data_IF_231646385509
#
_entry.id   IF_231646385509
#
_cell.length_a   1.000
_cell.length_b   1.000
_cell.length_c   1.000
_cell.angle_alpha   90.00
_cell.angle_beta   90.00
_cell.angle_gamma   90.00
#
_symmetry.space_group_name_H-M   'P 1'
#
loop_
_entity.id
_entity.type
_entity.pdbx_description
1 polymer ?
2 non-polymer ?
3 non-polymer ?
4 water ?
#
# COMPACT_ATOMS: atom_id res chain seq x y z
N UNK A 1 10.78 -9.11 -28.89
CA UNK A 1 9.97 -8.70 -27.70
C UNK A 1 9.98 -9.76 -26.60
N UNK A 2 9.92 -11.04 -26.98
CA UNK A 2 10.08 -12.12 -26.02
C UNK A 2 11.46 -12.06 -25.36
N UNK A 3 12.46 -11.67 -26.13
CA UNK A 3 13.81 -11.46 -25.62
C UNK A 3 13.85 -10.36 -24.54
N UNK A 4 13.08 -9.29 -24.76
CA UNK A 4 12.96 -8.21 -23.78
C UNK A 4 12.38 -8.73 -22.46
N UNK A 5 11.38 -9.60 -22.55
CA UNK A 5 10.81 -10.22 -21.37
C UNK A 5 11.85 -11.10 -20.66
N UNK A 6 12.56 -11.89 -21.44
CA UNK A 6 13.57 -12.80 -20.93
C UNK A 6 14.61 -12.04 -20.11
N UNK A 7 15.04 -10.90 -20.62
CA UNK A 7 16.02 -10.07 -19.91
C UNK A 7 15.51 -9.64 -18.54
N UNK A 8 14.23 -9.27 -18.45
CA UNK A 8 13.67 -8.85 -17.16
C UNK A 8 13.53 -10.04 -16.22
N UNK A 9 13.01 -11.15 -16.72
CA UNK A 9 12.89 -12.36 -15.91
C UNK A 9 14.23 -12.76 -15.31
N UNK A 10 15.26 -12.83 -16.15
CA UNK A 10 16.59 -13.18 -15.67
C UNK A 10 17.10 -12.20 -14.63
N UNK A 11 16.83 -10.92 -14.84
CA UNK A 11 17.25 -9.88 -13.91
C UNK A 11 16.64 -10.06 -12.52
N UNK A 12 15.37 -10.48 -12.47
CA UNK A 12 14.65 -10.61 -11.19
C UNK A 12 15.01 -11.85 -10.37
N UNK A 13 15.86 -12.74 -10.92
CA UNK A 13 16.15 -14.03 -10.27
C UNK A 13 17.06 -13.94 -9.05
N UNK A 14 18.12 -13.15 -9.15
CA UNK A 14 19.17 -13.13 -8.11
C UNK A 14 18.61 -12.80 -6.73
N UNK A 15 17.67 -11.87 -6.68
CA UNK A 15 17.14 -11.38 -5.40
C UNK A 15 16.19 -12.35 -4.71
N UNK A 16 15.74 -13.39 -5.42
CA UNK A 16 14.70 -14.27 -4.87
C UNK A 16 15.14 -14.84 -3.54
N UNK A 17 14.21 -14.90 -2.59
CA UNK A 17 14.50 -15.43 -1.26
C UNK A 17 13.59 -16.59 -0.94
N UNK A 18 14.09 -17.51 -0.11
CA UNK A 18 13.28 -18.62 0.37
C UNK A 18 12.41 -18.13 1.51
N UNK A 19 11.17 -18.63 1.59
CA UNK A 19 10.31 -18.27 2.71
C UNK A 19 10.92 -18.65 4.06
N UNK A 20 10.56 -17.89 5.08
CA UNK A 20 10.87 -18.21 6.46
C UNK A 20 9.99 -19.37 6.90
N UNK A 21 10.59 -20.52 7.32
CA UNK A 21 9.76 -21.66 7.73
C UNK A 21 8.75 -21.37 8.85
N UNK A 22 9.02 -20.35 9.67
CA UNK A 22 8.09 -19.91 10.70
C UNK A 22 6.80 -19.33 10.11
N UNK A 23 6.89 -18.81 8.87
CA UNK A 23 5.76 -18.11 8.24
C UNK A 23 5.23 -18.77 6.97
N UNK A 24 5.99 -19.69 6.39
CA UNK A 24 5.64 -20.29 5.11
C UNK A 24 4.34 -21.08 5.20
N UNK A 25 3.33 -20.61 4.46
CA UNK A 25 2.07 -21.32 4.37
C UNK A 25 1.15 -21.23 5.58
N UNK A 26 1.51 -20.43 6.57
CA UNK A 26 0.73 -20.39 7.81
C UNK A 26 -0.66 -19.80 7.60
N UNK A 27 -0.84 -19.07 6.50
CA UNK A 27 -2.13 -18.45 6.19
C UNK A 27 -2.80 -19.05 4.95
N UNK A 28 -2.39 -20.25 4.57
CA UNK A 28 -2.98 -20.94 3.42
C UNK A 28 -4.50 -20.93 3.49
N UNK A 29 -5.11 -20.39 2.44
CA UNK A 29 -6.58 -20.35 2.29
C UNK A 29 -7.34 -19.60 3.38
N UNK A 30 -6.65 -18.75 4.14
CA UNK A 30 -7.31 -17.85 5.09
C UNK A 30 -7.73 -16.57 4.40
N UNK A 31 -8.80 -15.96 4.88
CA UNK A 31 -9.23 -14.68 4.32
C UNK A 31 -8.13 -13.65 4.51
N UNK A 32 -7.98 -12.77 3.53
CA UNK A 32 -7.02 -11.69 3.56
C UNK A 32 -7.76 -10.38 3.41
N UNK A 33 -7.61 -9.51 4.41
CA UNK A 33 -8.24 -8.20 4.42
C UNK A 33 -7.11 -7.17 4.35
N UNK A 34 -7.22 -6.27 3.38
CA UNK A 34 -6.17 -5.32 3.06
C UNK A 34 -6.79 -3.93 3.19
N UNK A 35 -6.30 -3.14 4.14
CA UNK A 35 -6.90 -1.86 4.49
C UNK A 35 -5.97 -0.74 4.09
N UNK A 36 -6.43 0.04 3.12
CA UNK A 36 -5.70 1.18 2.60
C UNK A 36 -6.01 2.43 3.41
N UNK A 37 -4.96 3.13 3.83
CA UNK A 37 -5.11 4.39 4.54
C UNK A 37 -4.68 5.51 3.60
N UNK A 38 -5.65 6.21 3.03
CA UNK A 38 -5.37 7.27 2.06
C UNK A 38 -4.45 8.33 2.66
N UNK A 39 -3.37 8.64 1.94
CA UNK A 39 -2.48 9.77 2.25
C UNK A 39 -1.88 9.74 3.65
N UNK A 40 -1.72 8.55 4.21
CA UNK A 40 -1.32 8.39 5.59
C UNK A 40 0.19 8.29 5.75
N UNK A 41 0.76 9.17 6.58
CA UNK A 41 2.18 9.15 6.89
C UNK A 41 2.38 8.85 8.36
N UNK A 42 3.38 8.03 8.67
CA UNK A 42 3.57 7.60 10.04
C UNK A 42 4.12 8.66 10.99
N UNK A 43 4.44 9.86 10.50
CA UNK A 43 4.74 10.95 11.45
C UNK A 43 3.56 11.21 12.39
N UNK A 44 2.37 10.77 11.98
CA UNK A 44 1.18 10.84 12.82
C UNK A 44 1.23 9.90 14.02
N UNK A 45 1.96 8.80 13.88
CA UNK A 45 1.98 7.78 14.93
C UNK A 45 2.64 8.35 16.18
N UNK A 46 1.89 8.30 17.29
CA UNK A 46 2.28 8.87 18.59
C UNK A 46 2.27 10.39 18.67
N UNK A 47 1.83 11.05 17.60
CA UNK A 47 1.78 12.50 17.57
C UNK A 47 0.57 13.00 18.33
N UNK A 48 0.79 14.01 19.16
CA UNK A 48 -0.29 14.72 19.84
C UNK A 48 -0.44 16.14 19.28
N UNK A 49 -1.68 16.61 19.21
CA UNK A 49 -2.00 17.98 18.82
C UNK A 49 -2.97 18.53 19.85
N UNK A 50 -2.62 19.67 20.46
CA UNK A 50 -3.37 20.23 21.58
C UNK A 50 -3.62 19.20 22.69
N UNK A 51 -2.61 18.35 22.90
CA UNK A 51 -2.66 17.33 23.95
C UNK A 51 -3.42 16.05 23.60
N UNK A 52 -4.03 16.01 22.42
CA UNK A 52 -4.81 14.85 21.99
C UNK A 52 -4.02 13.99 21.02
N UNK A 53 -4.06 12.67 21.20
CA UNK A 53 -3.46 11.74 20.22
C UNK A 53 -4.24 11.83 18.92
N UNK A 54 -3.53 12.09 17.83
CA UNK A 54 -4.20 12.19 16.55
C UNK A 54 -4.79 10.84 16.15
N UNK A 55 -4.00 9.77 16.28
CA UNK A 55 -4.38 8.45 15.79
C UNK A 55 -4.26 7.39 16.91
N UNK A 56 -5.11 7.48 17.95
CA UNK A 56 -4.91 6.60 19.11
C UNK A 56 -5.01 5.10 18.82
N UNK A 57 -5.87 4.70 17.90
CA UNK A 57 -5.99 3.28 17.60
C UNK A 57 -4.74 2.75 16.89
N UNK A 58 -4.32 3.46 15.84
CA UNK A 58 -3.07 3.09 15.15
C UNK A 58 -1.86 3.16 16.06
N UNK A 59 -1.89 4.07 17.03
CA UNK A 59 -0.83 4.12 18.04
C UNK A 59 -0.75 2.83 18.82
N UNK A 60 -1.91 2.29 19.20
CA UNK A 60 -1.96 1.00 19.88
C UNK A 60 -1.42 -0.12 18.99
N UNK A 61 -1.85 -0.16 17.73
CA UNK A 61 -1.34 -1.19 16.82
C UNK A 61 0.17 -1.08 16.65
N UNK A 62 0.67 0.16 16.64
CA UNK A 62 2.09 0.42 16.39
C UNK A 62 2.98 0.05 17.58
N UNK A 63 2.38 -0.22 18.74
CA UNK A 63 3.13 -0.66 19.92
C UNK A 63 3.66 -2.09 19.76
N UNK A 64 3.07 -2.84 18.83
CA UNK A 64 3.41 -4.24 18.63
C UNK A 64 2.72 -5.19 19.60
N UNK A 65 1.89 -4.65 20.48
CA UNK A 65 1.25 -5.43 21.55
C UNK A 65 -0.21 -5.80 21.23
N UNK A 66 -0.66 -5.48 20.02
CA UNK A 66 -2.05 -5.67 19.63
C UNK A 66 -2.24 -6.65 18.47
N UNK A 67 -1.34 -7.62 18.39
CA UNK A 67 -1.41 -8.72 17.39
C UNK A 67 -0.92 -8.35 15.99
N UNK A 68 -0.63 -7.07 15.77
CA UNK A 68 -0.08 -6.63 14.48
C UNK A 68 1.43 -6.47 14.60
N UNK A 69 2.13 -6.86 13.53
CA UNK A 69 3.53 -6.52 13.37
C UNK A 69 3.60 -5.20 12.61
N UNK A 70 4.20 -4.20 13.23
CA UNK A 70 4.36 -2.87 12.66
C UNK A 70 5.77 -2.68 12.12
N UNK A 71 5.83 -2.16 10.89
CA UNK A 71 7.09 -1.83 10.22
C UNK A 71 7.23 -0.31 10.19
N UNK A 72 8.00 0.28 11.12
CA UNK A 72 8.17 1.74 11.15
C UNK A 72 9.05 2.32 10.06
N UNK A 73 9.76 1.48 9.33
CA UNK A 73 10.65 1.93 8.25
C UNK A 73 10.16 1.42 6.89
N UNK A 74 8.88 1.67 6.63
CA UNK A 74 8.19 1.13 5.47
C UNK A 74 7.72 2.29 4.61
N UNK A 75 8.10 2.25 3.33
CA UNK A 75 7.96 3.39 2.41
C UNK A 75 7.10 3.08 1.20
N UNK A 76 6.23 4.01 0.86
CA UNK A 76 5.60 3.99 -0.46
C UNK A 76 6.68 4.31 -1.50
N UNK A 77 6.41 3.92 -2.74
CA UNK A 77 7.37 4.10 -3.83
C UNK A 77 6.64 4.66 -5.05
N UNK A 78 5.65 5.50 -4.80
CA UNK A 78 4.74 6.00 -5.82
C UNK A 78 5.30 7.21 -6.54
N UNK A 79 4.65 7.52 -7.66
CA UNK A 79 4.95 8.70 -8.46
C UNK A 79 3.67 9.47 -8.70
N UNK A 80 3.46 9.90 -9.95
CA UNK A 80 2.34 10.78 -10.27
C UNK A 80 0.98 10.08 -10.24
N UNK A 81 0.97 8.75 -10.24
CA UNK A 81 -0.27 7.99 -10.11
C UNK A 81 -0.82 7.94 -8.70
N UNK A 82 -0.02 8.37 -7.72
CA UNK A 82 -0.45 8.49 -6.31
C UNK A 82 -1.14 7.21 -5.83
N UNK A 83 -2.42 7.29 -5.46
CA UNK A 83 -3.16 6.13 -4.95
C UNK A 83 -3.10 4.94 -5.91
N UNK A 84 -3.34 5.20 -7.19
CA UNK A 84 -3.33 4.12 -8.18
C UNK A 84 -1.95 3.49 -8.33
N UNK A 85 -0.88 4.28 -8.17
CA UNK A 85 0.47 3.71 -8.18
C UNK A 85 0.66 2.73 -7.02
N UNK A 86 0.19 3.13 -5.84
CA UNK A 86 0.27 2.25 -4.68
C UNK A 86 -0.49 0.95 -4.95
N UNK A 87 -1.71 1.05 -5.47
CA UNK A 87 -2.47 -0.15 -5.79
C UNK A 87 -1.71 -1.06 -6.76
N UNK A 88 -1.17 -0.43 -7.80
CA UNK A 88 -0.42 -1.11 -8.85
C UNK A 88 0.73 -1.93 -8.25
N UNK A 89 1.52 -1.28 -7.41
CA UNK A 89 2.68 -1.90 -6.80
C UNK A 89 2.26 -2.98 -5.80
N UNK A 90 1.24 -2.70 -4.99
CA UNK A 90 0.80 -3.63 -3.96
C UNK A 90 0.36 -4.97 -4.55
N UNK A 91 -0.27 -4.93 -5.73
CA UNK A 91 -0.78 -6.14 -6.34
C UNK A 91 0.09 -6.73 -7.45
N UNK A 92 1.24 -6.12 -7.74
CA UNK A 92 2.10 -6.61 -8.83
C UNK A 92 3.59 -6.68 -8.53
N UNK A 93 4.05 -6.00 -7.48
CA UNK A 93 5.50 -5.91 -7.21
C UNK A 93 6.26 -5.34 -8.43
N UNK A 94 5.63 -4.34 -9.03
CA UNK A 94 6.18 -3.54 -10.14
C UNK A 94 6.07 -2.10 -9.70
N UNK A 95 6.91 -1.23 -10.26
CA UNK A 95 6.79 0.21 -10.07
C UNK A 95 5.75 0.78 -11.02
N UNK A 96 5.15 1.90 -10.62
CA UNK A 96 4.43 2.73 -11.58
C UNK A 96 5.40 3.36 -12.57
N UNK A 97 4.89 4.27 -13.39
CA UNK A 97 5.70 4.94 -14.41
C UNK A 97 6.42 6.16 -13.84
N UNK A 98 7.51 6.61 -14.49
CA UNK A 98 8.19 7.81 -13.99
C UNK A 98 7.35 9.08 -14.15
N UNK A 99 6.49 9.08 -15.17
CA UNK A 99 5.55 10.17 -15.38
C UNK A 99 4.21 9.61 -15.78
N UNK A 100 3.16 10.27 -15.30
CA UNK A 100 1.79 9.83 -15.54
C UNK A 100 1.41 8.62 -14.70
N UNK A 101 0.26 8.06 -15.00
CA UNK A 101 -0.34 6.99 -14.21
C UNK A 101 -0.38 5.68 -14.99
N UNK A 102 0.24 4.66 -14.44
CA UNK A 102 0.20 3.32 -15.02
C UNK A 102 -1.24 2.81 -15.19
N UNK A 103 -2.09 3.06 -14.20
CA UNK A 103 -3.50 2.67 -14.31
C UNK A 103 -4.16 3.31 -15.55
N UNK A 104 -3.91 4.59 -15.74
CA UNK A 104 -4.53 5.35 -16.83
C UNK A 104 -3.93 5.02 -18.19
N UNK A 105 -2.63 4.77 -18.21
CA UNK A 105 -1.90 4.60 -19.47
C UNK A 105 -1.69 3.16 -19.91
N UNK A 106 -1.64 2.24 -18.94
CA UNK A 106 -1.29 0.83 -19.19
C UNK A 106 -2.38 -0.10 -18.69
N UNK A 107 -3.61 0.40 -18.70
CA UNK A 107 -4.76 -0.35 -18.19
C UNK A 107 -5.18 -1.58 -18.96
N UNK A 108 -4.77 -1.66 -20.22
CA UNK A 108 -5.06 -2.84 -21.04
C UNK A 108 -3.84 -3.74 -21.27
N UNK A 109 -2.76 -3.50 -20.53
CA UNK A 109 -1.63 -4.42 -20.48
C UNK A 109 -2.02 -5.76 -19.90
N UNK A 110 -1.20 -6.76 -20.19
CA UNK A 110 -1.30 -8.09 -19.59
C UNK A 110 -0.56 -8.06 -18.26
N UNK A 111 -1.18 -8.60 -17.22
CA UNK A 111 -0.58 -8.66 -15.89
C UNK A 111 -0.66 -10.07 -15.32
N UNK A 112 0.18 -10.35 -14.35
CA UNK A 112 0.13 -11.60 -13.60
C UNK A 112 0.02 -11.25 -12.12
N UNK A 113 -1.13 -10.70 -11.77
CA UNK A 113 -1.32 -10.00 -10.50
C UNK A 113 -1.57 -10.93 -9.32
N UNK A 114 -1.29 -10.41 -8.13
CA UNK A 114 -1.53 -11.11 -6.87
C UNK A 114 -2.95 -11.67 -6.74
N UNK A 115 -4.01 -10.86 -6.95
CA UNK A 115 -5.35 -11.46 -6.82
C UNK A 115 -5.58 -12.64 -7.77
N UNK A 116 -5.11 -12.54 -9.01
CA UNK A 116 -5.25 -13.63 -9.95
C UNK A 116 -4.50 -14.89 -9.50
N UNK A 117 -3.29 -14.71 -8.96
CA UNK A 117 -2.52 -15.85 -8.46
C UNK A 117 -3.24 -16.55 -7.31
N UNK A 118 -3.75 -15.76 -6.37
CA UNK A 118 -4.48 -16.33 -5.22
C UNK A 118 -5.72 -17.08 -5.70
N UNK A 119 -6.45 -16.50 -6.64
CA UNK A 119 -7.62 -17.13 -7.25
C UNK A 119 -7.23 -18.48 -7.86
N UNK A 120 -6.18 -18.48 -8.68
CA UNK A 120 -5.81 -19.68 -9.42
C UNK A 120 -5.24 -20.78 -8.55
N UNK A 121 -4.39 -20.40 -7.60
CA UNK A 121 -3.69 -21.38 -6.78
C UNK A 121 -4.52 -21.92 -5.62
N UNK A 122 -5.37 -21.08 -5.04
CA UNK A 122 -6.04 -21.44 -3.80
C UNK A 122 -7.54 -21.18 -3.78
N UNK A 123 -8.10 -20.79 -4.92
CA UNK A 123 -9.55 -20.63 -5.04
C UNK A 123 -10.12 -19.40 -4.37
N UNK A 124 -9.27 -18.40 -4.13
CA UNK A 124 -9.74 -17.11 -3.62
C UNK A 124 -10.71 -16.46 -4.58
N UNK A 125 -11.57 -15.62 -4.03
CA UNK A 125 -12.27 -14.61 -4.81
C UNK A 125 -11.76 -13.27 -4.29
N UNK A 126 -11.43 -12.37 -5.21
CA UNK A 126 -10.84 -11.09 -4.86
C UNK A 126 -11.81 -9.95 -5.09
N UNK A 127 -11.83 -8.99 -4.18
CA UNK A 127 -12.68 -7.83 -4.32
C UNK A 127 -11.97 -6.56 -3.90
N UNK A 128 -12.45 -5.44 -4.43
CA UNK A 128 -12.06 -4.12 -3.98
C UNK A 128 -13.35 -3.42 -3.59
N UNK A 129 -13.30 -2.64 -2.53
CA UNK A 129 -14.41 -1.82 -2.10
C UNK A 129 -13.93 -0.38 -1.98
N UNK A 130 -14.72 0.57 -2.47
CA UNK A 130 -14.29 1.96 -2.51
C UNK A 130 -15.49 2.87 -2.71
N UNK A 131 -15.55 3.96 -1.95
CA UNK A 131 -16.65 4.92 -2.01
C UNK A 131 -16.56 5.99 -3.09
N UNK A 132 -16.09 5.60 -4.26
CA UNK A 132 -16.08 6.45 -5.45
C UNK A 132 -16.44 5.55 -6.63
N UNK A 133 -16.75 6.15 -7.78
CA UNK A 133 -17.26 5.41 -8.93
C UNK A 133 -16.13 4.72 -9.71
N UNK A 134 -16.45 3.57 -10.27
CA UNK A 134 -15.46 2.62 -10.75
C UNK A 134 -14.52 3.05 -11.88
N UNK A 135 -14.90 4.04 -12.69
CA UNK A 135 -13.99 4.43 -13.79
C UNK A 135 -13.01 5.52 -13.40
N UNK A 136 -13.11 6.03 -12.18
CA UNK A 136 -12.07 6.94 -11.75
C UNK A 136 -10.74 6.19 -11.60
N UNK A 137 -9.67 6.84 -12.06
CA UNK A 137 -8.33 6.25 -12.18
C UNK A 137 -8.33 4.98 -13.04
N UNK A 138 -9.36 4.84 -13.89
CA UNK A 138 -9.44 3.73 -14.84
C UNK A 138 -9.52 2.37 -14.13
N UNK A 139 -10.03 2.35 -12.90
CA UNK A 139 -10.03 1.12 -12.11
C UNK A 139 -10.82 0.01 -12.77
N UNK A 140 -11.97 0.35 -13.36
CA UNK A 140 -12.83 -0.64 -14.00
C UNK A 140 -12.04 -1.48 -15.02
N UNK A 141 -11.30 -0.82 -15.90
CA UNK A 141 -10.50 -1.52 -16.90
C UNK A 141 -9.31 -2.26 -16.27
N UNK A 142 -8.58 -1.58 -15.40
CA UNK A 142 -7.37 -2.16 -14.80
C UNK A 142 -7.69 -3.42 -14.01
N UNK A 143 -8.73 -3.36 -13.20
CA UNK A 143 -9.05 -4.47 -12.33
C UNK A 143 -9.40 -5.74 -13.11
N UNK A 144 -9.98 -5.58 -14.30
CA UNK A 144 -10.29 -6.74 -15.15
C UNK A 144 -9.02 -7.42 -15.62
N UNK A 145 -8.00 -6.61 -15.89
CA UNK A 145 -6.70 -7.12 -16.32
C UNK A 145 -5.92 -7.74 -15.15
N UNK A 146 -6.15 -7.23 -13.93
CA UNK A 146 -5.56 -7.82 -12.73
C UNK A 146 -6.29 -9.09 -12.30
N UNK A 147 -7.48 -9.31 -12.83
CA UNK A 147 -8.28 -10.48 -12.45
C UNK A 147 -9.01 -10.35 -11.13
N UNK A 148 -9.42 -9.13 -10.79
CA UNK A 148 -10.23 -8.89 -9.61
C UNK A 148 -11.68 -9.25 -9.91
N UNK A 149 -12.29 -10.06 -9.05
CA UNK A 149 -13.61 -10.62 -9.31
C UNK A 149 -14.75 -9.64 -9.09
N UNK A 150 -14.65 -8.80 -8.07
CA UNK A 150 -15.75 -7.92 -7.72
C UNK A 150 -15.25 -6.55 -7.29
N UNK A 151 -15.99 -5.52 -7.66
CA UNK A 151 -15.65 -4.14 -7.29
C UNK A 151 -16.89 -3.50 -6.72
N UNK A 152 -16.92 -3.39 -5.40
CA UNK A 152 -17.98 -2.67 -4.69
C UNK A 152 -17.63 -1.19 -4.72
N UNK A 153 -18.01 -0.51 -5.80
CA UNK A 153 -17.76 0.90 -5.93
C UNK A 153 -18.87 1.71 -5.28
N UNK A 154 -18.91 3.01 -5.57
CA UNK A 154 -19.86 3.91 -4.91
C UNK A 154 -21.33 3.51 -5.09
N UNK A 155 -21.64 2.76 -6.14
CA UNK A 155 -23.02 2.33 -6.39
C UNK A 155 -23.49 1.29 -5.37
N UNK A 156 -22.58 0.83 -4.51
CA UNK A 156 -22.89 -0.12 -3.44
C UNK A 156 -23.12 0.55 -2.09
N UNK A 157 -23.07 1.88 -2.08
CA UNK A 157 -23.22 2.66 -0.86
C UNK A 157 -24.21 3.80 -1.08
N UNK A 158 -24.76 4.34 0.00
CA UNK A 158 -25.68 5.47 -0.09
C UNK A 158 -24.86 6.75 -0.21
N UNK A 159 -24.84 7.32 -1.41
CA UNK A 159 -24.01 8.47 -1.71
C UNK A 159 -24.72 9.81 -1.53
N UNK A 160 -25.75 9.82 -0.68
CA UNK A 160 -26.47 11.05 -0.36
C UNK A 160 -25.54 12.05 0.33
N UNK A 161 -25.92 13.33 0.26
CA UNK A 161 -25.11 14.43 0.78
C UNK A 161 -24.60 14.24 2.20
N UNK A 162 -25.46 13.71 3.07
CA UNK A 162 -25.11 13.48 4.47
C UNK A 162 -23.99 12.44 4.67
N UNK A 163 -23.78 11.59 3.66
CA UNK A 163 -22.81 10.50 3.75
C UNK A 163 -21.50 10.77 3.02
N UNK A 164 -21.39 11.94 2.41
CA UNK A 164 -20.22 12.24 1.58
C UNK A 164 -19.49 13.49 2.04
N UNK A 165 -18.19 13.50 1.80
CA UNK A 165 -17.39 14.70 1.98
C UNK A 165 -16.25 14.62 0.98
N UNK A 166 -15.87 15.79 0.45
CA UNK A 166 -14.74 15.88 -0.46
C UNK A 166 -14.97 15.00 -1.68
N UNK A 167 -14.22 13.91 -1.86
CA UNK A 167 -14.30 13.13 -3.08
C UNK A 167 -15.42 12.10 -3.14
N UNK A 168 -15.98 11.73 -1.99
CA UNK A 168 -17.04 10.72 -1.99
C UNK A 168 -17.39 10.24 -0.61
N UNK A 169 -17.67 8.96 -0.48
CA UNK A 169 -18.22 8.42 0.75
C UNK A 169 -17.30 8.68 1.93
N UNK A 170 -17.91 9.03 3.07
CA UNK A 170 -17.20 9.18 4.33
C UNK A 170 -16.70 7.83 4.82
N UNK A 171 -15.46 7.82 5.33
CA UNK A 171 -14.83 6.56 5.76
C UNK A 171 -15.62 5.77 6.81
N UNK A 172 -16.31 6.44 7.75
CA UNK A 172 -17.05 5.68 8.78
C UNK A 172 -18.21 4.87 8.22
N UNK A 173 -18.99 5.49 7.32
CA UNK A 173 -20.06 4.79 6.60
C UNK A 173 -19.47 3.68 5.75
N UNK A 174 -18.40 4.02 5.02
CA UNK A 174 -17.71 3.08 4.17
C UNK A 174 -17.29 1.80 4.91
N UNK A 175 -16.60 1.96 6.03
CA UNK A 175 -16.13 0.79 6.78
C UNK A 175 -17.29 -0.04 7.36
N UNK A 176 -18.31 0.65 7.88
CA UNK A 176 -19.47 -0.03 8.46
C UNK A 176 -20.17 -0.89 7.40
N UNK A 177 -20.48 -0.30 6.26
CA UNK A 177 -21.15 -1.00 5.18
C UNK A 177 -20.26 -2.11 4.61
N UNK A 178 -18.97 -1.83 4.47
CA UNK A 178 -18.04 -2.81 3.90
C UNK A 178 -17.91 -4.06 4.76
N UNK A 179 -17.83 -3.89 6.08
CA UNK A 179 -17.79 -5.04 7.00
C UNK A 179 -19.03 -5.91 6.81
N UNK A 180 -20.19 -5.26 6.64
CA UNK A 180 -21.44 -5.97 6.39
C UNK A 180 -21.44 -6.75 5.09
N UNK A 181 -20.89 -6.16 4.03
CA UNK A 181 -20.70 -6.88 2.76
C UNK A 181 -19.76 -8.08 2.92
N UNK A 182 -18.67 -7.87 3.66
CA UNK A 182 -17.67 -8.92 3.84
C UNK A 182 -18.23 -10.13 4.59
N UNK A 183 -19.10 -9.86 5.56
CA UNK A 183 -19.74 -10.92 6.34
C UNK A 183 -20.62 -11.83 5.48
N UNK A 184 -21.01 -11.35 4.31
CA UNK A 184 -21.85 -12.12 3.38
C UNK A 184 -21.04 -12.94 2.37
N UNK A 185 -19.71 -12.79 2.39
CA UNK A 185 -18.83 -13.43 1.43
C UNK A 185 -18.48 -14.86 1.79
N UNK A 186 -18.25 -15.67 0.75
CA UNK A 186 -17.74 -17.01 0.92
C UNK A 186 -16.22 -16.94 1.04
N UNK A 187 -15.68 -17.78 1.91
CA UNK A 187 -14.24 -17.91 2.12
C UNK A 187 -13.67 -18.93 1.12
N UNK A 188 -12.39 -18.74 0.69
CA UNK A 188 -11.45 -17.67 1.02
C UNK A 188 -11.64 -16.45 0.12
N UNK A 189 -11.54 -15.27 0.74
CA UNK A 189 -11.60 -14.04 -0.02
C UNK A 189 -10.37 -13.18 0.26
N UNK A 190 -10.07 -12.32 -0.71
CA UNK A 190 -9.01 -11.34 -0.63
C UNK A 190 -9.69 -10.00 -0.91
N UNK A 191 -9.84 -9.20 0.13
CA UNK A 191 -10.67 -8.00 0.09
C UNK A 191 -9.85 -6.77 0.39
N UNK A 192 -9.87 -5.79 -0.53
CA UNK A 192 -9.11 -4.56 -0.41
C UNK A 192 -10.07 -3.39 -0.22
N UNK A 193 -9.99 -2.75 0.94
CA UNK A 193 -10.82 -1.59 1.23
C UNK A 193 -9.99 -0.33 1.04
N UNK A 194 -10.41 0.49 0.08
CA UNK A 194 -9.70 1.72 -0.26
C UNK A 194 -10.48 2.88 0.34
N UNK A 195 -9.86 3.60 1.27
CA UNK A 195 -10.50 4.70 1.97
C UNK A 195 -10.38 5.99 1.15
N UNK A 196 -10.94 7.10 1.67
CA UNK A 196 -11.12 8.28 0.83
C UNK A 196 -11.10 9.61 1.58
N UNK A 197 -11.57 9.64 2.82
CA UNK A 197 -11.76 10.91 3.52
C UNK A 197 -10.45 11.65 3.83
N UNK A 198 -9.38 10.91 4.11
CA UNK A 198 -8.10 11.54 4.41
C UNK A 198 -7.37 11.89 3.10
N UNK A 199 -7.97 12.79 2.33
CA UNK A 199 -7.48 13.16 1.01
C UNK A 199 -7.46 14.67 0.90
N UNK A 200 -6.44 15.20 0.24
CA UNK A 200 -6.35 16.62 -0.03
C UNK A 200 -7.70 17.14 -0.54
N UNK A 201 -8.16 18.33 -0.10
CA UNK A 201 -7.53 19.29 0.81
C UNK A 201 -7.64 19.00 2.32
N UNK A 202 -8.10 17.80 2.67
CA UNK A 202 -8.24 17.35 4.08
C UNK A 202 -9.32 18.13 4.80
N UNK A 203 -10.51 18.07 4.23
CA UNK A 203 -11.67 18.76 4.77
C UNK A 203 -12.64 17.78 5.42
N UNK A 204 -13.17 18.21 6.56
CA UNK A 204 -14.09 17.40 7.34
C UNK A 204 -15.10 18.35 7.95
N UNK A 205 -16.37 17.96 7.89
CA UNK A 205 -17.41 18.75 8.53
C UNK A 205 -17.17 18.80 10.03
N UNK A 206 -17.35 19.99 10.62
CA UNK A 206 -17.19 20.19 12.06
C UNK A 206 -17.92 19.15 12.88
N UNK A 207 -19.13 18.80 12.46
CA UNK A 207 -19.97 17.83 13.15
C UNK A 207 -19.29 16.46 13.27
N UNK A 208 -18.41 16.15 12.30
CA UNK A 208 -17.75 14.86 12.23
C UNK A 208 -16.38 14.83 12.88
N UNK A 209 -15.80 16.00 13.13
CA UNK A 209 -14.48 16.09 13.74
C UNK A 209 -14.55 15.84 15.24
N UNK A 210 -13.52 15.20 15.79
CA UNK A 210 -13.43 14.94 17.23
C UNK A 210 -12.10 15.44 17.79
N UNK A 211 -11.31 16.09 16.95
CA UNK A 211 -10.07 16.73 17.36
C UNK A 211 -10.03 18.10 16.69
N UNK A 212 -9.49 19.09 17.38
CA UNK A 212 -9.28 20.38 16.75
C UNK A 212 -8.08 20.32 15.82
N UNK A 213 -8.09 21.21 14.82
CA UNK A 213 -6.98 21.35 13.91
C UNK A 213 -5.73 21.78 14.66
N UNK A 214 -4.56 21.48 14.11
CA UNK A 214 -3.35 22.15 14.56
C UNK A 214 -3.44 23.63 14.17
N UNK A 215 -2.46 24.40 14.65
CA UNK A 215 -2.48 25.85 14.46
C UNK A 215 -1.25 26.36 13.71
N UNK A 216 -0.84 25.64 12.67
CA UNK A 216 0.33 26.06 11.90
C UNK A 216 0.01 27.24 11.00
N UNK A 217 -1.27 27.38 10.65
CA UNK A 217 -1.72 28.36 9.68
C UNK A 217 -1.83 27.83 8.25
N UNK A 218 -1.22 26.68 8.00
CA UNK A 218 -1.31 26.02 6.70
C UNK A 218 -2.57 25.16 6.75
N UNK A 219 -3.53 25.49 5.90
CA UNK A 219 -4.83 24.84 5.95
C UNK A 219 -4.76 23.35 5.62
N UNK A 220 -3.77 22.97 4.82
CA UNK A 220 -3.59 21.56 4.46
C UNK A 220 -3.12 20.74 5.66
N UNK A 221 -2.04 21.19 6.29
CA UNK A 221 -1.50 20.52 7.46
C UNK A 221 -2.53 20.52 8.60
N UNK A 222 -3.16 21.67 8.82
CA UNK A 222 -4.09 21.80 9.94
C UNK A 222 -5.32 20.92 9.77
N UNK A 223 -5.83 20.83 8.54
CA UNK A 223 -6.97 19.96 8.24
C UNK A 223 -6.64 18.47 8.30
N UNK A 224 -5.42 18.13 7.88
CA UNK A 224 -4.92 16.75 7.89
C UNK A 224 -5.06 16.10 9.26
N UNK A 225 -4.84 16.89 10.31
CA UNK A 225 -4.98 16.39 11.67
C UNK A 225 -6.38 15.82 11.91
N UNK A 226 -7.40 16.53 11.44
CA UNK A 226 -8.78 16.11 11.65
C UNK A 226 -9.19 14.91 10.81
N UNK A 227 -8.83 14.91 9.53
CA UNK A 227 -9.16 13.76 8.68
C UNK A 227 -8.41 12.51 9.08
N UNK A 228 -7.17 12.67 9.58
CA UNK A 228 -6.40 11.52 10.05
C UNK A 228 -7.03 10.91 11.29
N UNK A 229 -7.49 11.76 12.22
CA UNK A 229 -8.19 11.28 13.41
C UNK A 229 -9.47 10.55 13.01
N UNK A 230 -10.22 11.13 12.08
CA UNK A 230 -11.46 10.54 11.60
C UNK A 230 -11.21 9.14 11.02
N UNK A 231 -10.19 9.02 10.19
CA UNK A 231 -9.80 7.74 9.62
C UNK A 231 -9.40 6.73 10.71
N UNK A 232 -8.64 7.18 11.69
CA UNK A 232 -8.25 6.32 12.80
C UNK A 232 -9.46 5.76 13.54
N UNK A 233 -10.44 6.63 13.79
CA UNK A 233 -11.69 6.21 14.44
C UNK A 233 -12.50 5.26 13.59
N UNK A 234 -12.53 5.52 12.29
CA UNK A 234 -13.24 4.66 11.36
C UNK A 234 -12.64 3.27 11.35
N UNK A 235 -11.30 3.21 11.32
CA UNK A 235 -10.57 1.96 11.36
C UNK A 235 -10.80 1.21 12.67
N UNK A 236 -10.77 1.91 13.79
CA UNK A 236 -10.99 1.30 15.11
C UNK A 236 -12.34 0.59 15.14
N UNK A 237 -13.38 1.28 14.66
CA UNK A 237 -14.72 0.72 14.64
C UNK A 237 -14.82 -0.45 13.67
N UNK A 238 -14.12 -0.35 12.54
CA UNK A 238 -14.07 -1.46 11.58
C UNK A 238 -13.51 -2.73 12.21
N UNK A 239 -12.41 -2.60 12.94
CA UNK A 239 -11.82 -3.77 13.62
C UNK A 239 -12.80 -4.37 14.64
N UNK A 240 -13.48 -3.51 15.40
CA UNK A 240 -14.56 -3.94 16.32
C UNK A 240 -15.59 -4.78 15.59
N UNK A 241 -16.02 -4.28 14.43
CA UNK A 241 -17.02 -4.95 13.62
C UNK A 241 -16.53 -6.30 13.13
N UNK A 242 -15.27 -6.37 12.70
CA UNK A 242 -14.72 -7.66 12.29
C UNK A 242 -14.74 -8.66 13.42
N UNK A 243 -14.43 -8.21 14.63
CA UNK A 243 -14.46 -9.09 15.80
C UNK A 243 -15.87 -9.61 16.06
N UNK A 244 -16.87 -8.74 15.93
CA UNK A 244 -18.26 -9.14 16.15
C UNK A 244 -18.74 -10.13 15.09
N UNK A 245 -18.20 -10.00 13.88
CA UNK A 245 -18.61 -10.83 12.74
C UNK A 245 -17.77 -12.10 12.59
N UNK A 246 -16.79 -12.29 13.47
CA UNK A 246 -15.91 -13.46 13.42
C UNK A 246 -14.94 -13.45 12.25
N UNK A 247 -14.58 -12.25 11.77
CA UNK A 247 -13.70 -12.09 10.63
C UNK A 247 -12.33 -11.53 11.03
N UNK A 248 -12.06 -11.48 12.33
CA UNK A 248 -10.82 -10.90 12.82
C UNK A 248 -9.72 -11.94 13.07
N UNK A 249 -9.96 -12.89 13.98
CA UNK A 249 -8.91 -13.79 14.46
C UNK A 249 -8.23 -14.61 13.38
N UNK A 250 -9.01 -15.09 12.42
CA UNK A 250 -8.51 -16.05 11.44
C UNK A 250 -8.27 -15.44 10.06
N UNK A 251 -8.26 -14.11 9.99
CA UNK A 251 -7.89 -13.38 8.79
C UNK A 251 -6.47 -12.85 8.88
N UNK A 252 -5.76 -12.86 7.75
CA UNK A 252 -4.60 -11.99 7.59
C UNK A 252 -5.17 -10.59 7.41
N UNK A 253 -4.73 -9.64 8.21
CA UNK A 253 -5.15 -8.26 8.06
C UNK A 253 -3.93 -7.40 7.87
N UNK A 254 -3.88 -6.70 6.73
CA UNK A 254 -2.81 -5.74 6.53
C UNK A 254 -3.38 -4.34 6.41
N UNK A 255 -2.59 -3.38 6.88
CA UNK A 255 -2.94 -1.98 6.88
C UNK A 255 -1.72 -1.25 6.33
N UNK A 256 -1.94 -0.25 5.48
CA UNK A 256 -0.83 0.49 4.89
C UNK A 256 -1.26 1.87 4.48
N UNK A 257 -0.37 2.85 4.63
CA UNK A 257 -0.59 4.17 4.01
C UNK A 257 -0.17 4.10 2.55
N UNK A 258 -0.95 4.72 1.67
CA UNK A 258 -0.63 4.56 0.24
C UNK A 258 0.54 5.41 -0.25
N UNK A 259 0.60 6.67 0.19
CA UNK A 259 1.63 7.61 -0.24
C UNK A 259 1.53 8.83 0.67
N UNK A 260 2.46 9.78 0.52
CA UNK A 260 2.45 10.96 1.39
C UNK A 260 1.21 11.80 1.16
N UNK A 261 0.73 12.44 2.22
CA UNK A 261 -0.37 13.38 2.15
C UNK A 261 0.10 14.81 2.12
N UNK A 262 1.26 15.08 2.71
CA UNK A 262 1.78 16.43 2.87
C UNK A 262 3.04 16.60 2.01
N UNK A 263 2.93 17.36 0.94
CA UNK A 263 4.07 17.57 0.04
C UNK A 263 5.07 18.58 0.61
N UNK A 264 6.18 18.77 -0.12
CA UNK A 264 7.21 19.75 0.25
C UNK A 264 6.70 21.19 0.22
N UNK A 265 5.56 21.43 -0.42
CA UNK A 265 4.95 22.75 -0.41
C UNK A 265 4.67 23.24 1.01
N UNK A 266 4.60 22.29 1.94
CA UNK A 266 4.16 22.56 3.29
C UNK A 266 5.28 22.51 4.32
N UNK A 267 6.51 22.70 3.86
CA UNK A 267 7.67 22.61 4.71
C UNK A 267 7.65 23.60 5.88
N UNK A 268 7.17 24.82 5.65
CA UNK A 268 7.10 25.81 6.73
C UNK A 268 6.22 25.32 7.88
N UNK A 269 5.03 24.85 7.55
CA UNK A 269 4.10 24.36 8.55
C UNK A 269 4.55 23.06 9.18
N UNK A 270 5.16 22.18 8.39
CA UNK A 270 5.63 20.91 8.92
C UNK A 270 6.78 21.11 9.91
N UNK A 271 7.61 22.14 9.68
CA UNK A 271 8.64 22.49 10.66
C UNK A 271 8.00 22.92 11.98
N UNK A 272 6.93 23.71 11.90
CA UNK A 272 6.20 24.10 13.12
C UNK A 272 5.60 22.88 13.82
N UNK A 273 4.95 22.00 13.04
CA UNK A 273 4.27 20.83 13.59
C UNK A 273 5.23 19.84 14.23
N UNK A 274 6.32 19.54 13.54
CA UNK A 274 7.25 18.50 13.96
C UNK A 274 8.46 18.99 14.74
N UNK A 275 8.66 20.31 14.79
CA UNK A 275 9.76 20.89 15.56
C UNK A 275 11.13 20.63 14.99
N UNK A 276 11.25 20.62 13.67
CA UNK A 276 12.54 20.61 12.98
C UNK A 276 12.39 21.03 11.54
N UNK A 277 13.44 21.62 10.99
CA UNK A 277 13.43 22.07 9.61
C UNK A 277 13.28 20.86 8.68
N UNK A 278 12.40 21.00 7.69
CA UNK A 278 12.19 19.92 6.72
C UNK A 278 13.20 20.06 5.58
N UNK A 279 14.37 19.48 5.80
CA UNK A 279 15.41 19.37 4.77
C UNK A 279 15.01 18.28 3.78
N UNK A 280 15.66 18.21 2.61
CA UNK A 280 15.39 17.08 1.71
C UNK A 280 15.53 15.70 2.38
N UNK A 281 16.54 15.53 3.23
CA UNK A 281 16.73 14.27 3.95
C UNK A 281 15.56 14.00 4.90
N UNK A 282 15.13 15.02 5.62
CA UNK A 282 13.99 14.88 6.52
C UNK A 282 12.70 14.56 5.74
N UNK A 283 12.50 15.24 4.61
CA UNK A 283 11.31 14.92 3.82
C UNK A 283 11.31 13.46 3.39
N UNK A 284 12.46 12.95 2.98
CA UNK A 284 12.59 11.54 2.62
C UNK A 284 12.18 10.65 3.80
N UNK A 285 12.66 10.98 5.00
CA UNK A 285 12.27 10.22 6.19
C UNK A 285 10.76 10.23 6.40
N UNK A 286 10.12 11.35 6.06
CA UNK A 286 8.67 11.51 6.24
C UNK A 286 7.85 10.75 5.21
N UNK A 287 8.51 10.16 4.22
CA UNK A 287 7.81 9.28 3.27
C UNK A 287 7.49 7.87 3.81
N UNK A 288 7.81 7.65 5.09
CA UNK A 288 7.32 6.48 5.77
C UNK A 288 5.81 6.52 5.83
N UNK A 289 5.17 5.48 5.31
CA UNK A 289 3.72 5.40 5.20
C UNK A 289 3.16 4.19 5.95
N UNK A 290 4.04 3.33 6.46
CA UNK A 290 3.63 2.27 7.38
C UNK A 290 3.11 0.99 6.77
N UNK A 291 3.37 -0.10 7.48
CA UNK A 291 2.76 -1.39 7.18
C UNK A 291 2.52 -2.07 8.52
N UNK A 292 1.30 -2.56 8.70
CA UNK A 292 0.93 -3.33 9.87
C UNK A 292 0.32 -4.62 9.36
N UNK A 293 0.72 -5.76 9.92
CA UNK A 293 0.15 -7.02 9.47
C UNK A 293 -0.11 -7.95 10.64
N UNK A 294 -1.33 -8.47 10.69
CA UNK A 294 -1.73 -9.47 11.67
C UNK A 294 -1.87 -10.80 10.93
N UNK A 295 -1.22 -11.83 11.48
CA UNK A 295 -1.21 -13.16 10.89
C UNK A 295 -1.78 -14.12 11.94
N UNK A 296 -2.85 -14.85 11.61
CA UNK A 296 -3.42 -15.76 12.59
C UNK A 296 -2.38 -16.75 13.14
N UNK A 297 -2.39 -16.95 14.45
CA UNK A 297 -1.47 -17.88 15.10
C UNK A 297 -0.10 -17.29 15.38
N UNK A 298 0.12 -16.04 14.97
CA UNK A 298 1.39 -15.36 15.17
C UNK A 298 1.26 -14.12 16.04
N UNK A 299 2.25 -13.90 16.90
CA UNK A 299 2.30 -12.70 17.73
C UNK A 299 2.62 -11.48 16.87
N UNK A 300 2.19 -10.32 17.34
CA UNK A 300 2.59 -9.05 16.75
C UNK A 300 3.96 -8.64 17.27
N UNK A 301 4.35 -7.41 16.96
CA UNK A 301 5.65 -6.89 17.36
C UNK A 301 6.02 -5.70 16.51
N UNK A 302 7.29 -5.30 16.61
CA UNK A 302 7.83 -4.22 15.80
C UNK A 302 8.98 -4.81 15.00
N UNK A 303 8.92 -4.65 13.68
CA UNK A 303 9.97 -5.11 12.80
C UNK A 303 10.59 -3.90 12.11
N UNK A 304 11.86 -3.62 12.40
CA UNK A 304 12.54 -2.42 11.92
C UNK A 304 13.12 -2.51 10.52
N UNK A 305 12.84 -3.60 9.81
CA UNK A 305 13.33 -3.80 8.45
C UNK A 305 12.95 -2.62 7.55
N UNK A 306 13.93 -2.07 6.82
CA UNK A 306 13.63 -1.07 5.80
C UNK A 306 13.04 -1.78 4.60
N UNK A 307 11.89 -1.29 4.14
CA UNK A 307 11.12 -1.99 3.13
C UNK A 307 10.21 -1.06 2.37
N UNK A 308 9.75 -1.53 1.21
CA UNK A 308 8.81 -0.79 0.39
C UNK A 308 7.61 -1.61 0.00
N UNK A 309 6.64 -0.93 -0.61
CA UNK A 309 5.42 -1.58 -1.08
C UNK A 309 5.67 -2.71 -2.08
N UNK A 310 6.76 -2.67 -2.83
CA UNK A 310 7.09 -3.79 -3.72
C UNK A 310 7.23 -5.11 -2.97
N UNK A 311 7.49 -5.05 -1.67
CA UNK A 311 7.74 -6.25 -0.89
C UNK A 311 6.47 -6.95 -0.44
N UNK A 312 5.31 -6.31 -0.56
CA UNK A 312 4.09 -6.88 -0.02
C UNK A 312 3.63 -8.14 -0.75
N UNK A 313 3.61 -8.10 -2.08
CA UNK A 313 3.14 -9.25 -2.85
C UNK A 313 3.89 -10.56 -2.52
N UNK A 314 5.24 -10.57 -2.60
CA UNK A 314 5.93 -11.83 -2.23
C UNK A 314 5.69 -12.25 -0.79
N UNK A 315 5.49 -11.28 0.11
CA UNK A 315 5.18 -11.58 1.50
C UNK A 315 3.86 -12.35 1.62
N UNK A 316 2.83 -11.83 0.96
CA UNK A 316 1.52 -12.45 0.99
C UNK A 316 1.53 -13.83 0.36
N UNK A 317 2.19 -13.96 -0.79
CA UNK A 317 2.26 -15.26 -1.46
C UNK A 317 2.94 -16.31 -0.60
N UNK A 318 4.04 -15.93 0.07
CA UNK A 318 4.71 -16.87 0.98
C UNK A 318 3.87 -17.23 2.19
N UNK A 319 3.13 -16.27 2.75
CA UNK A 319 2.21 -16.57 3.84
C UNK A 319 1.16 -17.58 3.41
N UNK A 320 0.71 -17.48 2.16
CA UNK A 320 -0.26 -18.43 1.61
C UNK A 320 0.35 -19.81 1.33
N UNK A 321 1.68 -19.88 1.23
CA UNK A 321 2.37 -21.12 0.91
C UNK A 321 2.54 -21.35 -0.58
N UNK A 322 2.56 -20.26 -1.34
CA UNK A 322 2.68 -20.34 -2.80
C UNK A 322 4.13 -20.10 -3.21
N UNK A 323 4.67 -21.00 -4.03
CA UNK A 323 6.02 -20.91 -4.59
C UNK A 323 6.05 -19.79 -5.63
N UNK A 324 6.97 -18.85 -5.47
CA UNK A 324 6.99 -17.64 -6.29
C UNK A 324 8.13 -17.56 -7.30
N UNK A 325 8.85 -18.66 -7.50
CA UNK A 325 10.03 -18.66 -8.37
C UNK A 325 9.77 -18.17 -9.79
N UNK A 326 8.55 -18.39 -10.28
CA UNK A 326 8.21 -18.01 -11.65
C UNK A 326 7.51 -16.67 -11.79
N UNK A 327 7.34 -15.94 -10.68
CA UNK A 327 6.70 -14.63 -10.77
C UNK A 327 7.72 -13.52 -10.91
N UNK A 328 7.47 -12.64 -11.88
CA UNK A 328 8.32 -11.50 -12.15
C UNK A 328 7.97 -10.42 -11.12
N UNK A 329 8.81 -10.29 -10.10
CA UNK A 329 8.57 -9.37 -8.99
C UNK A 329 9.87 -8.68 -8.64
N UNK A 330 9.78 -7.40 -8.27
CA UNK A 330 10.96 -6.66 -7.82
C UNK A 330 11.16 -6.68 -6.32
N UNK A 331 10.10 -6.94 -5.57
CA UNK A 331 10.20 -7.01 -4.12
C UNK A 331 10.64 -8.37 -3.63
N UNK A 332 10.88 -8.45 -2.33
CA UNK A 332 11.19 -9.71 -1.65
C UNK A 332 10.39 -9.77 -0.34
N UNK A 333 10.14 -11.00 0.10
CA UNK A 333 9.36 -11.32 1.28
C UNK A 333 9.89 -10.65 2.54
N UNK A 334 9.03 -9.88 3.20
CA UNK A 334 9.40 -9.14 4.42
C UNK A 334 9.90 -10.00 5.56
N UNK A 335 9.41 -11.23 5.63
CA UNK A 335 9.74 -12.14 6.73
C UNK A 335 10.91 -13.06 6.42
N UNK A 336 11.39 -13.03 5.19
CA UNK A 336 12.53 -13.86 4.81
C UNK A 336 13.82 -13.25 5.31
N UNK A 337 14.73 -14.11 5.78
CA UNK A 337 16.04 -13.66 6.26
C UNK A 337 16.78 -12.90 5.19
N UNK A 338 16.59 -13.31 3.94
CA UNK A 338 17.27 -12.70 2.81
C UNK A 338 16.62 -11.46 2.23
N UNK A 339 15.56 -10.96 2.87
CA UNK A 339 14.86 -9.76 2.40
C UNK A 339 15.86 -8.70 1.97
N UNK A 340 15.68 -8.21 0.75
CA UNK A 340 16.56 -7.19 0.21
C UNK A 340 16.23 -5.83 0.80
N UNK A 341 17.10 -5.37 1.69
CA UNK A 341 16.86 -4.16 2.47
C UNK A 341 17.33 -2.90 1.73
N UNK A 342 16.83 -2.73 0.52
CA UNK A 342 17.09 -1.57 -0.32
C UNK A 342 15.72 -1.15 -0.84
N UNK A 343 15.40 0.14 -0.70
CA UNK A 343 14.09 0.65 -1.10
C UNK A 343 14.27 1.73 -2.18
N UNK A 344 14.12 1.35 -3.46
CA UNK A 344 14.11 2.35 -4.52
C UNK A 344 12.90 3.28 -4.45
N UNK A 345 13.12 4.55 -4.74
CA UNK A 345 12.04 5.51 -4.89
C UNK A 345 11.91 5.86 -6.37
N UNK A 346 10.73 6.32 -6.77
CA UNK A 346 10.43 6.51 -8.19
C UNK A 346 11.34 7.55 -8.85
N UNK A 347 11.82 8.53 -8.08
CA UNK A 347 12.69 9.58 -8.61
C UNK A 347 14.17 9.20 -8.66
N UNK A 348 14.50 7.96 -8.30
CA UNK A 348 15.90 7.52 -8.30
C UNK A 348 16.60 7.65 -6.97
N UNK A 349 15.99 8.39 -6.03
CA UNK A 349 16.45 8.37 -4.65
C UNK A 349 16.25 6.95 -4.10
N UNK A 350 16.91 6.64 -3.00
CA UNK A 350 16.67 5.36 -2.32
C UNK A 350 17.09 5.40 -0.87
N UNK A 351 16.69 4.38 -0.12
CA UNK A 351 17.08 4.27 1.27
C UNK A 351 17.49 2.83 1.58
N UNK A 352 18.45 2.70 2.48
CA UNK A 352 18.86 1.41 3.04
C UNK A 352 18.80 1.56 4.55
N UNK A 353 19.19 0.52 5.28
CA UNK A 353 19.21 0.55 6.74
C UNK A 353 20.08 1.70 7.27
N UNK A 354 21.24 1.93 6.62
CA UNK A 354 22.25 2.82 7.18
C UNK A 354 22.24 4.24 6.61
N UNK A 355 21.81 4.37 5.35
CA UNK A 355 21.86 5.66 4.69
C UNK A 355 20.75 5.87 3.66
N UNK A 356 20.57 7.12 3.28
CA UNK A 356 19.64 7.50 2.22
C UNK A 356 20.39 8.26 1.13
N UNK A 357 19.91 8.12 -0.09
CA UNK A 357 20.47 8.82 -1.24
C UNK A 357 19.39 9.75 -1.75
N UNK A 358 19.60 11.05 -1.62
CA UNK A 358 18.57 12.05 -1.88
C UNK A 358 19.15 13.17 -2.74
N UNK A 359 18.56 13.35 -3.92
CA UNK A 359 19.00 14.37 -4.89
C UNK A 359 20.52 14.40 -5.09
N UNK A 360 21.11 13.22 -5.26
CA UNK A 360 22.54 13.10 -5.54
C UNK A 360 23.47 13.14 -4.33
N UNK A 361 22.91 13.26 -3.13
CA UNK A 361 23.71 13.31 -1.90
C UNK A 361 23.39 12.14 -0.97
N UNK A 362 24.40 11.68 -0.23
CA UNK A 362 24.24 10.57 0.72
C UNK A 362 24.21 11.09 2.15
N UNK A 363 23.19 10.68 2.91
CA UNK A 363 23.03 11.06 4.31
C UNK A 363 22.94 9.84 5.20
N UNK A 364 23.56 9.91 6.37
CA UNK A 364 23.40 8.86 7.37
C UNK A 364 22.00 8.93 7.96
N UNK A 365 21.35 7.78 8.10
CA UNK A 365 20.00 7.73 8.68
C UNK A 365 19.97 8.10 10.16
N UNK A 366 21.10 7.92 10.84
CA UNK A 366 21.22 8.19 12.27
C UNK A 366 20.94 9.65 12.64
N UNK A 367 21.39 10.57 11.78
CA UNK A 367 21.34 12.00 12.08
C UNK A 367 21.03 12.87 10.87
N UNK A 368 20.83 12.24 9.72
CA UNK A 368 20.65 12.93 8.43
C UNK A 368 21.81 13.87 8.08
N UNK A 369 22.99 13.58 8.61
CA UNK A 369 24.18 14.37 8.26
C UNK A 369 24.79 13.82 6.99
N UNK A 370 25.34 14.72 6.18
CA UNK A 370 25.97 14.35 4.91
C UNK A 370 27.10 13.35 5.14
N UNK A 371 27.11 12.28 4.35
CA UNK A 371 28.21 11.34 4.31
C UNK A 371 29.11 11.73 3.13
N UNK A 372 30.37 12.02 3.43
CA UNK A 372 31.34 12.45 2.42
C UNK A 372 32.11 11.30 1.78
N UNK A 373 32.32 10.22 2.53
CA UNK A 373 32.98 9.02 2.02
C UNK A 373 31.97 7.97 1.60
N UNK A 374 31.96 7.67 0.30
CA UNK A 374 31.02 6.75 -0.33
C UNK A 374 31.01 5.37 0.33
N UNK A 375 29.85 4.94 0.88
CA UNK A 375 29.72 3.61 1.50
C UNK A 375 30.13 2.49 0.56
N UNK A 376 30.62 1.39 1.13
CA UNK A 376 31.15 0.26 0.37
C UNK A 376 30.14 -0.35 -0.61
N UNK A 377 28.88 -0.41 -0.21
CA UNK A 377 27.83 -1.03 -1.02
C UNK A 377 27.04 -0.03 -1.86
N UNK A 378 27.46 1.24 -1.86
CA UNK A 378 26.71 2.30 -2.52
C UNK A 378 26.56 2.12 -4.02
N UNK A 379 27.67 1.87 -4.71
CA UNK A 379 27.64 1.69 -6.17
C UNK A 379 26.71 0.55 -6.58
N UNK A 380 26.79 -0.56 -5.84
CA UNK A 380 25.95 -1.73 -6.06
C UNK A 380 24.47 -1.39 -5.87
N UNK A 381 24.17 -0.71 -4.76
CA UNK A 381 22.80 -0.31 -4.45
C UNK A 381 22.23 0.72 -5.43
N UNK A 382 23.02 1.73 -5.78
CA UNK A 382 22.60 2.73 -6.75
C UNK A 382 22.27 2.07 -8.09
N UNK A 383 23.13 1.14 -8.52
CA UNK A 383 22.92 0.40 -9.75
C UNK A 383 21.63 -0.43 -9.70
N UNK A 384 21.40 -1.11 -8.58
CA UNK A 384 20.19 -1.91 -8.41
C UNK A 384 18.96 -1.03 -8.53
N UNK A 385 18.99 0.13 -7.88
CA UNK A 385 17.87 1.07 -7.89
C UNK A 385 17.56 1.53 -9.31
N UNK A 386 18.59 2.01 -10.01
CA UNK A 386 18.44 2.49 -11.39
C UNK A 386 17.91 1.40 -12.31
N UNK A 387 18.50 0.21 -12.20
CA UNK A 387 18.11 -0.89 -13.06
C UNK A 387 16.72 -1.45 -12.74
N UNK A 388 16.37 -1.49 -11.46
CA UNK A 388 15.02 -1.91 -11.06
C UNK A 388 13.97 -1.04 -11.73
N UNK A 389 14.17 0.27 -11.67
CA UNK A 389 13.21 1.20 -12.28
C UNK A 389 13.15 1.02 -13.79
N UNK A 390 14.30 0.88 -14.42
CA UNK A 390 14.36 0.70 -15.88
C UNK A 390 13.71 -0.60 -16.31
N UNK A 391 14.02 -1.68 -15.59
CA UNK A 391 13.49 -3.00 -15.91
C UNK A 391 11.97 -3.07 -15.72
N UNK A 392 11.49 -2.47 -14.63
CA UNK A 392 10.06 -2.39 -14.39
C UNK A 392 9.38 -1.59 -15.50
N UNK A 393 9.94 -0.42 -15.82
CA UNK A 393 9.41 0.39 -16.92
C UNK A 393 9.36 -0.38 -18.23
N UNK A 394 10.37 -1.22 -18.49
CA UNK A 394 10.37 -2.04 -19.70
C UNK A 394 9.19 -3.02 -19.77
N UNK A 395 8.80 -3.58 -18.63
CA UNK A 395 7.64 -4.46 -18.59
C UNK A 395 6.38 -3.69 -18.99
N UNK A 396 6.18 -2.52 -18.40
CA UNK A 396 4.99 -1.72 -18.67
C UNK A 396 4.97 -1.18 -20.08
N UNK A 397 6.10 -0.61 -20.51
CA UNK A 397 6.16 0.02 -21.83
C UNK A 397 6.15 -1.01 -22.97
N UNK A 398 6.73 -2.18 -22.73
CA UNK A 398 6.74 -3.24 -23.73
C UNK A 398 5.57 -4.20 -23.62
N UNK A 399 4.72 -3.99 -22.61
CA UNK A 399 3.62 -4.92 -22.30
C UNK A 399 4.16 -6.35 -22.35
N UNK A 400 5.21 -6.59 -21.58
CA UNK A 400 6.03 -7.79 -21.76
C UNK A 400 5.40 -9.10 -21.29
N UNK A 401 4.41 -9.03 -20.41
CA UNK A 401 3.76 -10.26 -19.97
C UNK A 401 3.02 -10.97 -21.09
N UNK A 402 2.72 -10.25 -22.17
CA UNK A 402 2.14 -10.86 -23.37
C UNK A 402 2.95 -12.06 -23.86
N UNK A 403 4.25 -12.02 -23.60
CA UNK A 403 5.18 -13.01 -24.14
C UNK A 403 5.56 -14.09 -23.14
N UNK A 404 5.01 -14.00 -21.93
CA UNK A 404 5.38 -14.92 -20.85
C UNK A 404 4.43 -16.09 -20.77
N UNK A 405 4.89 -17.26 -21.20
CA UNK A 405 4.21 -18.52 -20.95
C UNK A 405 4.68 -19.03 -19.59
N UNK A 406 3.97 -18.60 -18.55
CA UNK A 406 4.33 -18.90 -17.18
C UNK A 406 3.67 -20.19 -16.72
N UNK A 407 4.48 -21.21 -16.35
CA UNK A 407 3.92 -22.48 -15.89
C UNK A 407 3.02 -22.34 -14.67
N UNK A 408 3.21 -21.26 -13.92
CA UNK A 408 2.47 -21.01 -12.68
C UNK A 408 1.42 -19.90 -12.81
N UNK A 409 1.04 -19.57 -14.04
CA UNK A 409 0.00 -18.56 -14.25
C UNK A 409 -0.82 -18.81 -15.49
N UNK A 410 -2.14 -18.86 -15.32
CA UNK A 410 -3.06 -18.98 -16.44
C UNK A 410 -3.45 -17.59 -16.90
N UNK A 411 -3.15 -17.27 -18.15
CA UNK A 411 -3.41 -15.94 -18.70
C UNK A 411 -4.84 -15.50 -18.39
N UNK A 412 -4.97 -14.30 -17.85
CA UNK A 412 -6.27 -13.72 -17.52
C UNK A 412 -7.00 -13.32 -18.81
N UNK A 413 -8.26 -13.70 -18.91
CA UNK A 413 -9.13 -13.22 -19.97
C UNK A 413 -9.94 -12.07 -19.37
N UNK A 414 -9.58 -10.80 -19.68
CA UNK A 414 -10.25 -9.69 -18.99
C UNK A 414 -11.75 -9.62 -19.28
N UNK A 415 -12.19 -10.18 -20.40
CA UNK A 415 -13.61 -10.16 -20.75
C UNK A 415 -14.45 -11.04 -19.83
N UNK A 416 -13.79 -11.87 -19.02
CA UNK A 416 -14.50 -12.71 -18.06
C UNK A 416 -14.85 -11.99 -16.75
N UNK A 417 -14.46 -10.73 -16.65
CA UNK A 417 -14.67 -9.92 -15.46
C UNK A 417 -15.59 -8.74 -15.79
N UNK A 418 -16.58 -8.52 -14.92
CA UNK A 418 -17.53 -7.44 -15.11
C UNK A 418 -18.02 -7.02 -13.73
N UNK A 419 -18.12 -5.71 -13.53
CA UNK A 419 -18.52 -5.19 -12.23
C UNK A 419 -19.90 -4.58 -12.36
N UNK A 420 -20.89 -5.31 -11.86
CA UNK A 420 -22.27 -4.92 -11.97
C UNK A 420 -22.56 -3.71 -11.08
N UNK A 421 -23.47 -2.87 -11.53
CA UNK A 421 -23.93 -1.74 -10.75
C UNK A 421 -24.59 -2.24 -9.46
N UNK A 422 -24.23 -1.60 -8.34
CA UNK A 422 -24.76 -1.98 -7.04
C UNK A 422 -26.19 -1.55 -6.81
N UNK A 423 -26.76 -1.98 -5.66
CA UNK A 423 -28.18 -1.80 -5.35
C UNK A 423 -28.53 -0.40 -4.86
N UNK A 424 -27.52 0.45 -4.70
CA UNK A 424 -27.72 1.78 -4.12
C UNK A 424 -27.41 2.90 -5.09
#
# INVERSE_FOLDING_TARGET
SEDDLTKVLNYTKQRQTEPNPEYYGVAKKKNIIKIHLESFQTFLINKKVNGKEVTPFLNKLSSGKEQFTYFPNFFHQTGQGKTSDSEFTMDNSLYGLPQGSAFSLKGDNTYQSLPAILDQKQGYKSDVMHGDYKTFWNRDQVYKHFGIDKFYDATYYDMSDKNVVNLGLKDKIFFKDSANYQAKMKSPFYSHLITLTNHYPFTLDEKDATIEKSNTGDATVDGYIQTARYLDEALEEYINDLKKKGLYDNSVIMIYGDHYGISENHNNAMEKLLGEKITPAKFTDLNRTGFWIKIPGKSGGINNEYAGQVDVMPTILHLAGIDTKNYLMFGTDLFSKGHNQVVPFRNGDFITKDYKYVNGKIYSNKNNELITTQPADFEKNKKQVEKDLEMSDNVLNGDLFRFYKNPDFKKVNPSKYKYETGPK
#
